data_IF_003266722527
#
_entry.id   IF_003266722527
#
_cell.length_a   1.000
_cell.length_b   1.000
_cell.length_c   1.000
_cell.angle_alpha   90.00
_cell.angle_beta   90.00
_cell.angle_gamma   90.00
#
_symmetry.space_group_name_H-M   'P 1'
#
loop_
_entity.id
_entity.type
_entity.pdbx_description
1 polymer ?
2 polymer ?
3 non-polymer ?
#
loop_
_entity_poly.entity_id
_entity_poly.type
_entity_poly.pdbx_seq_one_letter_code
_entity_poly.pdbx_strand_id
2 'polyribonucleotide' 'GGCCAGGUAGCUCAGUUGGUAGAGCACUGGACUGAAAAUCCAGGUGUCGGCGGUUCGAUUCCGCCCCUGGCCAC' ?
#
# COMPACT_ATOMS: atom_id res chain seq x y z
N UNK A 1 -26.96 -7.66 15.85
CA UNK A 1 -28.33 -7.73 15.32
C UNK A 1 -28.38 -8.70 14.15
N UNK A 2 -27.22 -8.98 13.58
CA UNK A 2 -27.11 -9.88 12.44
C UNK A 2 -27.59 -11.29 12.78
N UNK A 3 -27.13 -11.81 13.92
CA UNK A 3 -27.51 -13.14 14.37
C UNK A 3 -29.00 -13.29 14.63
N UNK A 4 -29.64 -12.22 15.09
CA UNK A 4 -31.07 -12.24 15.36
C UNK A 4 -31.87 -12.35 14.07
N UNK A 5 -31.57 -11.47 13.11
CA UNK A 5 -32.22 -11.48 11.81
C UNK A 5 -31.95 -12.82 11.10
N UNK A 6 -30.75 -13.35 11.27
CA UNK A 6 -30.38 -14.64 10.70
C UNK A 6 -31.18 -15.76 11.33
N UNK A 7 -31.48 -15.61 12.62
CA UNK A 7 -32.30 -16.59 13.33
C UNK A 7 -33.74 -16.55 12.83
N UNK A 8 -34.26 -15.33 12.61
CA UNK A 8 -35.62 -15.16 12.11
C UNK A 8 -35.79 -15.73 10.71
N UNK A 9 -34.76 -15.59 9.89
CA UNK A 9 -34.79 -16.08 8.52
C UNK A 9 -34.38 -17.55 8.43
N UNK A 10 -33.92 -18.09 9.55
CA UNK A 10 -33.44 -19.46 9.59
C UNK A 10 -32.21 -19.66 8.73
N UNK A 11 -31.25 -18.73 8.85
CA UNK A 11 -30.04 -18.76 8.05
C UNK A 11 -28.80 -18.93 8.93
N UNK A 12 -27.64 -19.00 8.27
CA UNK A 12 -26.37 -19.07 8.98
C UNK A 12 -25.39 -18.06 8.38
N UNK A 13 -25.00 -17.06 9.16
CA UNK A 13 -24.07 -16.04 8.69
C UNK A 13 -22.75 -16.14 9.42
N UNK A 14 -21.67 -15.74 8.76
CA UNK A 14 -20.34 -15.84 9.37
C UNK A 14 -19.45 -14.67 8.95
N UNK A 15 -18.61 -14.23 9.88
CA UNK A 15 -17.54 -13.28 9.55
C UNK A 15 -16.43 -14.08 8.88
N UNK A 16 -15.97 -13.60 7.72
CA UNK A 16 -15.09 -14.41 6.88
C UNK A 16 -13.93 -13.62 6.24
N UNK A 17 -12.77 -14.26 6.16
CA UNK A 17 -11.64 -13.70 5.45
C UNK A 17 -10.65 -12.96 6.33
N UNK A 18 -9.93 -12.03 5.73
CA UNK A 18 -8.91 -11.25 6.42
C UNK A 18 -9.47 -10.51 7.63
N UNK A 19 -10.75 -10.15 7.54
CA UNK A 19 -11.44 -9.51 8.66
C UNK A 19 -11.28 -10.33 9.92
N UNK A 20 -11.42 -11.65 9.80
CA UNK A 20 -11.20 -12.55 10.92
C UNK A 20 -9.76 -12.46 11.39
N UNK A 21 -8.84 -12.54 10.42
CA UNK A 21 -7.42 -12.49 10.71
C UNK A 21 -7.08 -11.25 11.53
N UNK A 22 -7.48 -10.08 11.02
CA UNK A 22 -7.26 -8.82 11.70
C UNK A 22 -7.85 -8.83 13.11
N UNK A 23 -8.99 -9.49 13.26
CA UNK A 23 -9.62 -9.63 14.57
C UNK A 23 -8.73 -10.47 15.48
N UNK A 24 -8.23 -11.57 14.94
CA UNK A 24 -7.33 -12.45 15.69
C UNK A 24 -5.97 -11.79 15.88
N UNK A 25 -5.65 -10.84 15.02
CA UNK A 25 -4.41 -10.08 15.14
C UNK A 25 -4.62 -8.83 16.00
N UNK A 26 -5.84 -8.67 16.51
CA UNK A 26 -6.17 -7.55 17.37
C UNK A 26 -6.45 -6.26 16.61
N UNK A 27 -6.25 -6.29 15.29
CA UNK A 27 -6.45 -5.12 14.45
C UNK A 27 -7.93 -4.92 14.15
N UNK A 28 -8.46 -3.76 14.55
CA UNK A 28 -9.87 -3.47 14.33
C UNK A 28 -10.08 -2.73 13.01
N UNK A 29 -10.96 -3.28 12.18
CA UNK A 29 -11.27 -2.68 10.88
C UNK A 29 -12.75 -2.34 10.78
N UNK A 30 -13.07 -1.36 9.91
CA UNK A 30 -14.44 -0.94 9.70
C UNK A 30 -15.09 -1.69 8.55
N UNK A 31 -14.29 -2.48 7.84
CA UNK A 31 -14.80 -3.26 6.71
C UNK A 31 -14.96 -4.72 7.11
N UNK A 32 -16.21 -5.18 7.15
CA UNK A 32 -16.48 -6.56 7.56
C UNK A 32 -17.07 -7.37 6.40
N UNK A 33 -16.57 -8.58 6.23
CA UNK A 33 -17.04 -9.47 5.18
C UNK A 33 -17.87 -10.62 5.74
N UNK A 34 -19.06 -10.79 5.19
CA UNK A 34 -19.98 -11.82 5.65
C UNK A 34 -20.24 -12.88 4.59
N UNK A 35 -20.24 -14.15 5.02
CA UNK A 35 -20.68 -15.25 4.18
C UNK A 35 -21.95 -15.87 4.76
N UNK A 36 -23.00 -15.89 3.95
CA UNK A 36 -24.30 -16.35 4.40
C UNK A 36 -24.80 -17.57 3.64
N UNK A 37 -25.16 -18.61 4.38
CA UNK A 37 -25.81 -19.78 3.79
C UNK A 37 -27.28 -19.46 3.59
N UNK A 38 -27.73 -19.51 2.33
CA UNK A 38 -29.03 -18.98 1.98
C UNK A 38 -28.82 -17.59 1.40
N UNK A 39 -29.90 -16.89 1.09
CA UNK A 39 -29.79 -15.59 0.43
C UNK A 39 -29.23 -14.52 1.37
N UNK A 40 -28.10 -13.93 0.96
CA UNK A 40 -27.49 -12.84 1.73
C UNK A 40 -28.15 -11.50 1.41
N UNK A 41 -28.72 -11.40 0.21
CA UNK A 41 -29.30 -10.15 -0.25
C UNK A 41 -30.43 -9.66 0.65
N UNK A 42 -31.40 -10.52 0.90
CA UNK A 42 -32.54 -10.17 1.75
C UNK A 42 -32.08 -9.85 3.16
N UNK A 43 -31.02 -10.53 3.60
CA UNK A 43 -30.45 -10.28 4.92
C UNK A 43 -29.88 -8.87 5.00
N UNK A 44 -29.13 -8.49 3.97
CA UNK A 44 -28.54 -7.17 3.92
C UNK A 44 -29.61 -6.08 3.80
N UNK A 45 -30.67 -6.38 3.05
CA UNK A 45 -31.76 -5.44 2.86
C UNK A 45 -32.51 -5.22 4.18
N UNK A 46 -32.78 -6.30 4.90
CA UNK A 46 -33.49 -6.23 6.18
C UNK A 46 -32.64 -5.51 7.22
N UNK A 47 -31.35 -5.84 7.26
CA UNK A 47 -30.43 -5.19 8.20
C UNK A 47 -30.31 -3.71 7.90
N UNK A 48 -30.35 -3.35 6.62
CA UNK A 48 -30.27 -1.95 6.22
C UNK A 48 -31.58 -1.23 6.56
N UNK A 49 -32.68 -1.97 6.51
CA UNK A 49 -34.01 -1.40 6.76
C UNK A 49 -34.23 -1.11 8.25
N UNK A 50 -33.85 -2.07 9.10
CA UNK A 50 -34.02 -1.90 10.54
C UNK A 50 -33.20 -0.73 11.07
N UNK A 51 -31.96 -0.60 10.60
CA UNK A 51 -31.09 0.49 11.01
C UNK A 51 -31.43 1.77 10.25
N UNK A 52 -32.30 1.65 9.25
CA UNK A 52 -32.74 2.80 8.49
C UNK A 52 -31.65 3.44 7.65
N UNK A 53 -30.94 2.61 6.88
CA UNK A 53 -29.90 3.09 5.99
C UNK A 53 -30.07 2.54 4.57
N UNK A 54 -29.45 3.18 3.60
CA UNK A 54 -29.53 2.74 2.21
C UNK A 54 -28.86 1.38 2.00
N UNK A 55 -29.29 0.67 0.97
CA UNK A 55 -28.73 -0.64 0.66
C UNK A 55 -28.31 -0.69 -0.81
N UNK A 56 -27.21 -1.37 -1.09
CA UNK A 56 -26.70 -1.50 -2.44
C UNK A 56 -26.62 -2.97 -2.85
N UNK A 57 -27.72 -3.50 -3.42
CA UNK A 57 -27.82 -4.89 -3.87
C UNK A 57 -27.09 -5.16 -5.18
N UNK A 58 -26.52 -6.36 -5.28
CA UNK A 58 -25.89 -6.84 -6.50
C UNK A 58 -26.30 -8.31 -6.71
N UNK A 59 -27.43 -8.52 -7.39
CA UNK A 59 -28.05 -9.83 -7.61
C UNK A 59 -27.19 -10.80 -8.43
N UNK A 60 -26.55 -10.30 -9.49
CA UNK A 60 -25.76 -11.14 -10.37
C UNK A 60 -24.55 -11.72 -9.65
N UNK A 61 -23.88 -10.89 -8.85
CA UNK A 61 -22.77 -11.34 -8.03
C UNK A 61 -23.29 -12.06 -6.79
N UNK A 62 -24.50 -11.71 -6.37
CA UNK A 62 -25.12 -12.33 -5.22
C UNK A 62 -24.63 -11.74 -3.91
N UNK A 63 -24.17 -10.49 -3.97
CA UNK A 63 -23.66 -9.82 -2.78
C UNK A 63 -24.34 -8.48 -2.59
N UNK A 64 -24.29 -7.94 -1.38
CA UNK A 64 -24.92 -6.65 -1.10
C UNK A 64 -24.10 -5.84 -0.10
N UNK A 65 -24.00 -4.53 -0.36
CA UNK A 65 -23.21 -3.66 0.50
C UNK A 65 -24.07 -2.62 1.20
N UNK A 66 -23.85 -2.45 2.50
CA UNK A 66 -24.58 -1.45 3.29
C UNK A 66 -23.65 -0.81 4.31
N UNK A 67 -23.88 0.47 4.61
CA UNK A 67 -23.00 1.18 5.54
C UNK A 67 -23.75 1.64 6.79
N UNK A 68 -23.25 1.23 7.95
CA UNK A 68 -23.81 1.65 9.23
C UNK A 68 -22.76 2.40 10.03
N UNK A 69 -22.95 3.70 10.21
CA UNK A 69 -21.95 4.54 10.85
C UNK A 69 -20.66 4.52 10.06
N UNK A 70 -19.55 4.17 10.70
CA UNK A 70 -18.27 4.03 10.02
C UNK A 70 -18.07 2.60 9.51
N UNK A 71 -18.96 1.70 9.91
CA UNK A 71 -18.87 0.30 9.50
C UNK A 71 -19.33 0.09 8.07
N UNK A 72 -18.47 -0.52 7.27
CA UNK A 72 -18.81 -0.89 5.90
C UNK A 72 -19.06 -2.40 5.83
N UNK A 73 -20.31 -2.77 5.59
CA UNK A 73 -20.72 -4.18 5.64
C UNK A 73 -20.96 -4.75 4.24
N UNK A 74 -20.36 -5.91 3.99
CA UNK A 74 -20.55 -6.64 2.74
C UNK A 74 -21.08 -8.05 3.02
N UNK A 75 -22.27 -8.34 2.53
CA UNK A 75 -22.84 -9.67 2.68
C UNK A 75 -22.71 -10.46 1.37
N UNK A 76 -22.09 -11.63 1.46
CA UNK A 76 -21.88 -12.46 0.29
C UNK A 76 -22.51 -13.84 0.46
N UNK A 77 -23.10 -14.34 -0.61
CA UNK A 77 -23.73 -15.66 -0.59
C UNK A 77 -22.66 -16.73 -0.76
N UNK A 78 -22.79 -17.82 0.00
CA UNK A 78 -21.82 -18.91 -0.04
C UNK A 78 -21.74 -19.55 -1.42
N UNK A 79 -20.52 -19.65 -1.95
CA UNK A 79 -20.29 -20.21 -3.27
C UNK A 79 -19.05 -21.10 -3.28
N UNK A 80 -19.15 -22.26 -3.93
CA UNK A 80 -18.04 -23.20 -3.98
C UNK A 80 -17.00 -22.79 -5.02
N UNK A 81 -17.43 -22.03 -6.02
CA UNK A 81 -16.54 -21.62 -7.11
C UNK A 81 -16.53 -20.10 -7.27
N UNK A 82 -15.48 -19.60 -7.91
CA UNK A 82 -15.32 -18.17 -8.12
C UNK A 82 -16.09 -17.70 -9.35
N UNK A 93 -27.42 -26.00 -6.67
CA UNK A 93 -27.13 -26.60 -5.38
C UNK A 93 -26.48 -25.58 -4.44
N UNK A 94 -27.02 -25.47 -3.21
CA UNK A 94 -26.49 -24.55 -2.21
C UNK A 94 -25.08 -24.95 -1.75
N UNK A 95 -24.19 -23.97 -1.65
CA UNK A 95 -22.80 -24.24 -1.27
C UNK A 95 -22.61 -24.06 0.23
N UNK A 96 -21.88 -25.00 0.84
CA UNK A 96 -21.58 -24.92 2.27
C UNK A 96 -20.52 -23.86 2.54
N UNK A 97 -20.45 -23.42 3.79
CA UNK A 97 -19.43 -22.47 4.22
C UNK A 97 -18.03 -22.98 3.92
N UNK A 98 -17.80 -24.27 4.20
CA UNK A 98 -16.50 -24.90 3.99
C UNK A 98 -16.04 -24.78 2.54
N UNK A 99 -16.97 -24.99 1.62
CA UNK A 99 -16.68 -24.86 0.19
C UNK A 99 -16.34 -23.41 -0.16
N UNK A 100 -16.96 -22.47 0.55
CA UNK A 100 -16.71 -21.06 0.30
C UNK A 100 -15.34 -20.65 0.83
N UNK A 101 -14.90 -21.31 1.89
CA UNK A 101 -13.60 -21.01 2.49
C UNK A 101 -12.45 -21.69 1.75
N UNK A 102 -12.72 -22.85 1.17
CA UNK A 102 -11.66 -23.64 0.53
C UNK A 102 -11.24 -23.07 -0.82
N UNK A 103 -12.02 -22.12 -1.34
CA UNK A 103 -11.70 -21.50 -2.62
C UNK A 103 -10.77 -20.30 -2.42
N UNK A 104 -10.41 -20.04 -1.18
CA UNK A 104 -9.60 -18.86 -0.86
C UNK A 104 -8.11 -19.19 -0.92
N UNK A 105 -7.28 -18.19 -0.65
CA UNK A 105 -5.84 -18.32 -0.88
C UNK A 105 -5.09 -19.05 0.23
N UNK A 106 -4.98 -18.42 1.40
CA UNK A 106 -4.13 -18.93 2.47
C UNK A 106 -4.91 -19.33 3.71
N UNK A 107 -4.32 -20.20 4.51
CA UNK A 107 -4.97 -20.76 5.70
C UNK A 107 -5.41 -19.69 6.70
N UNK A 108 -4.62 -18.63 6.81
CA UNK A 108 -4.95 -17.55 7.75
C UNK A 108 -6.16 -16.75 7.28
N UNK A 109 -6.39 -16.76 5.97
CA UNK A 109 -7.54 -16.08 5.39
C UNK A 109 -8.72 -17.03 5.16
N UNK A 110 -8.54 -18.28 5.54
CA UNK A 110 -9.52 -19.32 5.29
C UNK A 110 -10.46 -19.60 6.47
N UNK A 111 -10.31 -18.84 7.55
CA UNK A 111 -11.11 -19.11 8.75
C UNK A 111 -12.36 -18.24 8.83
N UNK A 112 -13.18 -18.50 9.84
CA UNK A 112 -14.44 -17.77 10.00
C UNK A 112 -14.91 -17.73 11.45
N UNK A 113 -15.68 -16.70 11.79
CA UNK A 113 -16.24 -16.56 13.13
C UNK A 113 -17.77 -16.45 13.07
N UNK A 114 -18.45 -17.39 13.72
CA UNK A 114 -19.90 -17.49 13.61
C UNK A 114 -20.64 -16.38 14.38
N UNK A 115 -21.52 -15.69 13.68
CA UNK A 115 -22.35 -14.66 14.30
C UNK A 115 -23.73 -15.20 14.68
N UNK A 116 -23.94 -16.50 14.49
CA UNK A 116 -25.19 -17.12 14.89
C UNK A 116 -25.32 -17.16 16.40
N UNK A 117 -26.50 -16.81 16.91
CA UNK A 117 -26.71 -16.57 18.34
C UNK A 117 -26.34 -17.74 19.25
N UNK A 118 -26.51 -18.96 18.76
CA UNK A 118 -26.27 -20.15 19.59
C UNK A 118 -24.78 -20.44 19.78
N UNK A 119 -24.03 -20.45 18.69
CA UNK A 119 -22.60 -20.74 18.73
C UNK A 119 -21.74 -19.48 18.77
N UNK A 120 -22.39 -18.32 18.94
CA UNK A 120 -21.75 -17.01 18.80
C UNK A 120 -20.43 -16.88 19.54
N UNK A 121 -19.41 -16.41 18.82
CA UNK A 121 -18.08 -16.22 19.37
C UNK A 121 -17.12 -17.30 18.93
N UNK A 122 -17.66 -18.40 18.39
CA UNK A 122 -16.85 -19.53 17.99
C UNK A 122 -16.13 -19.29 16.67
N UNK A 123 -14.83 -19.55 16.66
CA UNK A 123 -14.02 -19.45 15.46
C UNK A 123 -14.06 -20.78 14.70
N UNK A 124 -14.42 -20.72 13.42
CA UNK A 124 -14.49 -21.93 12.60
C UNK A 124 -13.26 -22.05 11.71
N UNK A 125 -12.41 -23.02 12.03
CA UNK A 125 -11.19 -23.26 11.26
C UNK A 125 -11.08 -24.72 10.84
N UNK A 126 -11.24 -24.97 9.54
CA UNK A 126 -11.14 -26.33 8.99
C UNK A 126 -9.70 -26.76 8.70
N UNK A 127 -8.91 -25.84 8.14
CA UNK A 127 -7.61 -26.17 7.57
C UNK A 127 -6.45 -25.95 8.55
N UNK A 128 -6.76 -25.55 9.77
CA UNK A 128 -5.75 -25.30 10.76
C UNK A 128 -5.04 -23.98 10.55
N UNK A 129 -5.79 -22.99 10.07
CA UNK A 129 -5.25 -21.66 9.82
C UNK A 129 -4.84 -20.93 11.08
N UNK A 130 -5.45 -21.33 12.20
CA UNK A 130 -5.13 -20.77 13.50
C UNK A 130 -3.70 -21.15 13.89
N UNK A 131 -3.35 -22.41 13.66
CA UNK A 131 -2.02 -22.91 13.92
C UNK A 131 -0.97 -22.15 13.12
N UNK A 132 -1.25 -21.97 11.82
CA UNK A 132 -0.35 -21.24 10.94
C UNK A 132 -0.27 -19.77 11.35
N UNK A 133 -1.35 -19.27 11.92
CA UNK A 133 -1.38 -17.89 12.40
C UNK A 133 -0.47 -17.74 13.61
N UNK A 134 -0.50 -18.72 14.51
CA UNK A 134 0.34 -18.67 15.69
C UNK A 134 1.78 -19.08 15.37
N UNK A 135 1.96 -19.82 14.27
CA UNK A 135 3.29 -20.27 13.87
C UNK A 135 3.92 -19.33 12.86
N UNK A 136 3.21 -18.26 12.52
CA UNK A 136 3.68 -17.26 11.56
C UNK A 136 3.98 -17.89 10.20
N UNK A 137 3.03 -18.65 9.69
CA UNK A 137 3.23 -19.39 8.45
C UNK A 137 2.18 -19.05 7.39
N UNK A 138 2.65 -18.72 6.19
CA UNK A 138 1.76 -18.52 5.05
C UNK A 138 1.64 -19.82 4.26
N UNK A 139 0.46 -20.43 4.28
CA UNK A 139 0.29 -21.74 3.65
C UNK A 139 -0.93 -21.77 2.73
N UNK A 140 -0.71 -22.26 1.51
CA UNK A 140 -1.78 -22.43 0.55
C UNK A 140 -2.64 -23.64 0.88
N UNK A 141 -3.88 -23.63 0.41
CA UNK A 141 -4.82 -24.72 0.69
C UNK A 141 -4.57 -25.93 -0.20
N UNK A 142 -4.30 -25.69 -1.47
CA UNK A 142 -4.07 -26.75 -2.44
C UNK A 142 -2.85 -26.44 -3.31
N UNK A 143 -2.16 -27.48 -3.79
CA UNK A 143 -0.94 -27.33 -4.60
C UNK A 143 -1.13 -26.52 -5.88
N UNK A 144 -2.36 -26.46 -6.38
CA UNK A 144 -2.65 -25.76 -7.62
C UNK A 144 -3.01 -24.30 -7.40
N UNK A 145 -2.92 -23.85 -6.15
CA UNK A 145 -3.33 -22.51 -5.75
C UNK A 145 -2.70 -21.40 -6.60
N UNK A 146 -1.38 -21.42 -6.73
CA UNK A 146 -0.68 -20.38 -7.48
C UNK A 146 -0.95 -20.53 -8.98
N UNK A 147 -1.23 -21.75 -9.40
CA UNK A 147 -1.56 -22.01 -10.80
C UNK A 147 -2.94 -21.46 -11.14
N UNK A 148 -3.88 -21.63 -10.21
CA UNK A 148 -5.24 -21.10 -10.38
C UNK A 148 -5.22 -19.58 -10.49
N UNK A 149 -4.63 -18.93 -9.49
CA UNK A 149 -4.55 -17.48 -9.46
C UNK A 149 -3.11 -17.04 -9.25
N UNK A 150 -2.38 -16.79 -10.35
CA UNK A 150 -0.98 -16.35 -10.31
C UNK A 150 -0.77 -15.08 -9.49
N UNK A 151 -1.79 -14.24 -9.41
CA UNK A 151 -1.73 -13.01 -8.62
C UNK A 151 -1.33 -13.30 -7.18
N UNK A 152 -1.81 -14.42 -6.65
CA UNK A 152 -1.50 -14.85 -5.29
C UNK A 152 0.00 -14.91 -5.03
N UNK A 153 0.78 -15.20 -6.08
CA UNK A 153 2.24 -15.24 -5.96
C UNK A 153 2.76 -13.97 -5.31
N UNK A 154 2.21 -12.83 -5.73
CA UNK A 154 2.54 -11.57 -5.10
C UNK A 154 1.95 -11.50 -3.69
N UNK A 155 0.65 -11.78 -3.61
CA UNK A 155 -0.12 -11.60 -2.37
C UNK A 155 0.56 -12.24 -1.18
N UNK A 156 0.94 -13.51 -1.31
CA UNK A 156 1.61 -14.23 -0.25
C UNK A 156 2.80 -13.41 0.26
N UNK A 157 3.68 -13.06 -0.67
CA UNK A 157 4.86 -12.27 -0.34
C UNK A 157 4.44 -11.00 0.40
N UNK A 158 3.43 -10.33 -0.15
CA UNK A 158 2.92 -9.10 0.45
C UNK A 158 2.52 -9.35 1.90
N UNK A 159 1.76 -10.43 2.14
CA UNK A 159 1.37 -10.75 3.50
C UNK A 159 2.59 -11.07 4.33
N UNK A 160 3.51 -11.83 3.73
CA UNK A 160 4.74 -12.20 4.42
C UNK A 160 5.53 -10.95 4.77
N UNK A 161 5.30 -9.88 4.01
CA UNK A 161 5.91 -8.61 4.30
C UNK A 161 5.25 -7.94 5.50
N UNK A 162 3.93 -7.92 5.49
CA UNK A 162 3.18 -7.19 6.53
C UNK A 162 3.23 -7.87 7.89
N UNK A 163 2.82 -9.14 7.91
CA UNK A 163 2.69 -9.87 9.16
C UNK A 163 4.02 -10.43 9.65
N UNK A 164 5.06 -10.26 8.83
CA UNK A 164 6.37 -10.83 9.09
C UNK A 164 6.26 -12.34 9.30
N UNK A 165 5.57 -13.01 8.40
CA UNK A 165 5.44 -14.47 8.45
C UNK A 165 6.42 -15.12 7.50
N UNK A 166 6.44 -16.45 7.48
CA UNK A 166 7.32 -17.19 6.59
C UNK A 166 6.54 -18.20 5.75
N UNK A 167 6.98 -18.38 4.51
CA UNK A 167 6.35 -19.34 3.61
C UNK A 167 6.75 -20.76 4.00
N UNK A 168 5.76 -21.65 4.05
CA UNK A 168 6.03 -23.05 4.32
C UNK A 168 6.79 -23.66 3.14
N UNK A 169 7.51 -24.74 3.40
CA UNK A 169 8.28 -25.42 2.36
C UNK A 169 7.41 -25.76 1.15
N UNK A 170 6.23 -26.31 1.44
CA UNK A 170 5.24 -26.61 0.41
C UNK A 170 4.93 -25.37 -0.41
N UNK A 171 4.36 -24.36 0.25
CA UNK A 171 3.97 -23.12 -0.39
C UNK A 171 5.13 -22.45 -1.14
N UNK A 172 6.33 -22.52 -0.57
CA UNK A 172 7.49 -21.91 -1.19
C UNK A 172 7.85 -22.62 -2.49
N UNK A 173 7.98 -23.95 -2.44
CA UNK A 173 8.30 -24.73 -3.62
C UNK A 173 7.25 -24.53 -4.71
N UNK A 174 5.98 -24.56 -4.32
CA UNK A 174 4.87 -24.37 -5.24
C UNK A 174 4.92 -22.98 -5.89
N UNK A 175 5.30 -21.98 -5.11
CA UNK A 175 5.41 -20.62 -5.62
C UNK A 175 6.54 -20.53 -6.64
N UNK A 176 7.70 -21.09 -6.28
CA UNK A 176 8.85 -21.09 -7.18
C UNK A 176 8.53 -21.79 -8.49
N UNK A 177 7.87 -22.94 -8.39
CA UNK A 177 7.44 -23.68 -9.57
C UNK A 177 6.47 -22.85 -10.41
N UNK A 178 5.57 -22.15 -9.75
CA UNK A 178 4.59 -21.31 -10.44
C UNK A 178 5.26 -20.17 -11.21
N UNK A 179 6.30 -19.58 -10.62
CA UNK A 179 7.02 -18.49 -11.27
C UNK A 179 7.86 -19.03 -12.43
N UNK A 180 8.44 -20.20 -12.24
CA UNK A 180 9.27 -20.84 -13.26
C UNK A 180 8.50 -21.17 -14.54
N UNK A 181 7.18 -21.31 -14.41
CA UNK A 181 6.34 -21.61 -15.56
C UNK A 181 5.97 -20.33 -16.30
N UNK A 182 6.33 -19.19 -15.74
CA UNK A 182 6.05 -17.90 -16.34
C UNK A 182 4.57 -17.58 -16.32
N UNK A 183 3.87 -18.13 -15.33
CA UNK A 183 2.43 -17.89 -15.19
C UNK A 183 2.15 -16.45 -14.84
N UNK A 184 3.16 -15.75 -14.35
CA UNK A 184 3.03 -14.36 -13.95
C UNK A 184 2.82 -13.46 -15.17
N UNK A 185 3.29 -13.91 -16.33
CA UNK A 185 3.07 -13.19 -17.58
C UNK A 185 1.67 -13.46 -18.12
N UNK A 186 1.17 -14.66 -17.90
CA UNK A 186 -0.16 -15.03 -18.36
C UNK A 186 -1.26 -14.37 -17.54
N UNK A 187 -0.93 -13.99 -16.30
CA UNK A 187 -1.88 -13.34 -15.41
C UNK A 187 -2.29 -11.96 -15.93
N UNK A 188 -3.55 -11.56 -15.66
CA UNK A 188 -4.04 -10.24 -16.04
C UNK A 188 -3.17 -9.11 -15.51
N UNK A 189 -2.84 -8.15 -16.37
CA UNK A 189 -1.96 -7.05 -16.02
C UNK A 189 -2.53 -6.20 -14.88
N UNK A 190 -3.81 -5.88 -14.97
CA UNK A 190 -4.47 -5.03 -14.00
C UNK A 190 -4.43 -5.56 -12.58
N UNK A 191 -4.64 -6.86 -12.42
CA UNK A 191 -4.64 -7.48 -11.11
C UNK A 191 -3.26 -7.41 -10.46
N UNK A 192 -2.23 -7.68 -11.25
CA UNK A 192 -0.85 -7.63 -10.77
C UNK A 192 -0.45 -6.22 -10.40
N UNK A 193 -0.75 -5.27 -11.29
CA UNK A 193 -0.42 -3.86 -11.05
C UNK A 193 -1.13 -3.38 -9.78
N UNK A 194 -2.39 -3.74 -9.63
CA UNK A 194 -3.15 -3.37 -8.45
C UNK A 194 -2.57 -4.03 -7.19
N UNK A 195 -2.03 -5.23 -7.35
CA UNK A 195 -1.41 -5.94 -6.24
C UNK A 195 -0.16 -5.20 -5.78
N UNK A 196 0.62 -4.72 -6.74
CA UNK A 196 1.81 -3.94 -6.43
C UNK A 196 1.42 -2.61 -5.79
N UNK A 197 0.30 -2.05 -6.25
CA UNK A 197 -0.23 -0.82 -5.66
C UNK A 197 -0.58 -1.05 -4.20
N UNK A 198 -1.18 -2.20 -3.90
CA UNK A 198 -1.49 -2.57 -2.53
C UNK A 198 -0.21 -2.81 -1.74
N UNK A 199 0.83 -3.26 -2.43
CA UNK A 199 2.10 -3.56 -1.80
C UNK A 199 2.79 -2.28 -1.32
N UNK A 200 2.89 -1.30 -2.21
CA UNK A 200 3.65 -0.09 -1.91
C UNK A 200 3.00 0.79 -0.84
N UNK A 201 1.77 0.45 -0.47
CA UNK A 201 1.07 1.19 0.57
C UNK A 201 1.46 0.72 1.97
N UNK A 202 2.18 -0.41 2.02
CA UNK A 202 2.61 -0.99 3.28
C UNK A 202 3.81 -0.24 3.86
N UNK A 203 3.92 -0.23 5.19
CA UNK A 203 5.09 0.34 5.85
C UNK A 203 6.25 -0.65 5.81
N UNK A 204 5.90 -1.93 5.74
CA UNK A 204 6.87 -3.01 5.66
C UNK A 204 7.16 -3.39 4.22
N UNK A 205 6.64 -2.57 3.30
CA UNK A 205 6.78 -2.76 1.85
C UNK A 205 8.21 -3.08 1.40
N UNK A 206 9.20 -2.53 2.09
CA UNK A 206 10.60 -2.83 1.77
C UNK A 206 10.89 -4.33 1.88
N UNK A 207 10.36 -4.96 2.92
CA UNK A 207 10.50 -6.41 3.09
C UNK A 207 9.84 -7.15 1.94
N UNK A 208 8.70 -6.63 1.50
CA UNK A 208 7.99 -7.19 0.36
C UNK A 208 8.84 -7.06 -0.90
N UNK A 209 9.65 -6.01 -0.95
CA UNK A 209 10.58 -5.82 -2.07
C UNK A 209 11.72 -6.80 -1.96
N UNK A 210 12.12 -7.13 -0.73
CA UNK A 210 13.14 -8.15 -0.51
C UNK A 210 12.65 -9.51 -0.98
N UNK A 211 11.38 -9.79 -0.72
CA UNK A 211 10.77 -11.03 -1.17
C UNK A 211 10.56 -11.04 -2.67
N UNK A 212 10.29 -9.86 -3.24
CA UNK A 212 10.13 -9.74 -4.69
C UNK A 212 11.45 -9.96 -5.38
N UNK A 213 12.53 -9.53 -4.74
CA UNK A 213 13.87 -9.72 -5.27
C UNK A 213 14.30 -11.18 -5.15
N UNK A 214 13.98 -11.79 -4.01
CA UNK A 214 14.35 -13.18 -3.74
C UNK A 214 13.75 -14.13 -4.76
N UNK A 215 12.46 -13.99 -5.02
CA UNK A 215 11.76 -14.89 -5.92
C UNK A 215 11.68 -14.33 -7.34
N UNK A 216 12.26 -13.13 -7.52
CA UNK A 216 12.44 -12.52 -8.84
C UNK A 216 11.15 -12.38 -9.65
N UNK A 217 10.09 -11.92 -8.99
CA UNK A 217 8.80 -11.72 -9.66
C UNK A 217 8.76 -10.41 -10.45
N UNK A 218 9.53 -9.42 -10.00
CA UNK A 218 9.57 -8.11 -10.66
C UNK A 218 10.16 -8.21 -12.06
N UNK A 219 11.07 -9.15 -12.25
CA UNK A 219 11.67 -9.40 -13.55
C UNK A 219 10.61 -9.90 -14.52
N UNK A 220 9.65 -10.67 -14.00
CA UNK A 220 8.55 -11.19 -14.79
C UNK A 220 7.53 -10.10 -15.09
N UNK A 221 7.13 -9.35 -14.06
CA UNK A 221 6.11 -8.32 -14.22
C UNK A 221 6.64 -7.12 -15.02
N UNK A 222 7.77 -6.57 -14.57
CA UNK A 222 8.34 -5.39 -15.22
C UNK A 222 9.34 -5.79 -16.30
N UNK A 223 9.16 -5.23 -17.49
CA UNK A 223 10.03 -5.55 -18.62
C UNK A 223 11.31 -4.73 -18.58
N UNK A 224 12.46 -5.42 -18.55
CA UNK A 224 13.74 -4.76 -18.56
C UNK A 224 14.30 -4.47 -17.18
N UNK A 225 13.61 -4.95 -16.15
CA UNK A 225 14.03 -4.70 -14.77
C UNK A 225 14.95 -5.78 -14.25
N UNK A 226 16.10 -5.38 -13.74
CA UNK A 226 17.07 -6.30 -13.14
C UNK A 226 17.63 -5.72 -11.84
N UNK A 227 17.86 -6.59 -10.87
CA UNK A 227 18.33 -6.17 -9.55
C UNK A 227 19.84 -5.98 -9.50
N UNK A 228 20.26 -4.93 -8.80
CA UNK A 228 21.68 -4.70 -8.51
C UNK A 228 21.86 -4.22 -7.08
N UNK A 229 23.11 -4.01 -6.68
CA UNK A 229 23.41 -3.63 -5.31
C UNK A 229 23.17 -2.15 -5.03
N UNK A 230 23.45 -1.31 -6.02
CA UNK A 230 23.31 0.13 -5.87
C UNK A 230 21.86 0.51 -5.57
N UNK A 231 20.93 -0.12 -6.28
CA UNK A 231 19.50 0.13 -6.08
C UNK A 231 19.06 -0.29 -4.69
N UNK A 232 19.53 -1.45 -4.24
CA UNK A 232 19.19 -1.97 -2.93
C UNK A 232 19.69 -1.05 -1.81
N UNK A 233 20.97 -0.67 -1.90
CA UNK A 233 21.56 0.25 -0.94
C UNK A 233 20.83 1.60 -0.95
N UNK A 234 20.38 2.00 -2.14
CA UNK A 234 19.56 3.20 -2.28
C UNK A 234 18.22 3.03 -1.57
N UNK A 235 17.70 1.80 -1.56
CA UNK A 235 16.43 1.52 -0.91
C UNK A 235 16.56 1.55 0.60
N UNK A 236 17.70 1.11 1.12
CA UNK A 236 17.94 1.16 2.55
C UNK A 236 18.28 2.57 3.03
N UNK A 237 19.01 3.31 2.20
CA UNK A 237 19.28 4.72 2.49
C UNK A 237 17.98 5.50 2.51
N UNK A 238 17.14 5.23 1.52
CA UNK A 238 15.82 5.84 1.43
C UNK A 238 14.96 5.40 2.61
N UNK A 239 15.21 4.20 3.10
CA UNK A 239 14.53 3.69 4.29
C UNK A 239 14.89 4.54 5.50
N UNK A 240 16.17 4.82 5.67
CA UNK A 240 16.63 5.66 6.78
C UNK A 240 16.07 7.08 6.67
N UNK A 241 16.15 7.66 5.47
CA UNK A 241 15.63 9.01 5.21
C UNK A 241 14.13 9.09 5.51
N UNK A 242 13.40 8.08 5.05
CA UNK A 242 11.97 7.99 5.30
C UNK A 242 11.69 7.88 6.80
N UNK A 243 12.51 7.11 7.51
CA UNK A 243 12.35 6.98 8.95
C UNK A 243 12.52 8.32 9.65
N UNK A 244 13.61 9.02 9.35
CA UNK A 244 13.89 10.32 9.97
C UNK A 244 12.81 11.35 9.64
N UNK A 245 12.43 11.42 8.37
CA UNK A 245 11.44 12.37 7.89
C UNK A 245 10.07 12.11 8.51
N UNK A 246 9.71 10.84 8.64
CA UNK A 246 8.45 10.46 9.26
C UNK A 246 8.55 10.52 10.78
N UNK A 247 9.76 10.78 11.28
CA UNK A 247 9.97 10.95 12.70
C UNK A 247 9.77 12.41 13.11
N UNK A 248 10.66 13.28 12.64
CA UNK A 248 10.61 14.69 13.03
C UNK A 248 9.56 15.50 12.26
N UNK A 249 9.48 15.25 10.95
CA UNK A 249 8.64 16.03 10.05
C UNK A 249 7.25 15.43 9.84
N UNK A 250 6.90 14.44 10.66
CA UNK A 250 5.73 13.58 10.44
C UNK A 250 4.42 14.31 10.09
N UNK A 251 4.30 15.57 10.49
CA UNK A 251 3.14 16.37 10.10
C UNK A 251 3.13 16.61 8.58
N UNK A 252 4.30 16.53 7.96
CA UNK A 252 4.46 16.80 6.53
C UNK A 252 4.40 15.55 5.65
N UNK A 253 4.10 14.40 6.26
CA UNK A 253 4.20 13.11 5.58
C UNK A 253 3.49 13.02 4.22
N UNK A 254 4.17 12.39 3.27
CA UNK A 254 3.61 12.07 1.97
C UNK A 254 3.67 10.56 1.76
N UNK A 255 3.29 10.09 0.57
CA UNK A 255 3.34 8.65 0.30
C UNK A 255 4.76 8.22 -0.02
N UNK A 256 5.29 7.34 0.84
CA UNK A 256 6.69 6.93 0.76
C UNK A 256 6.96 5.82 -0.25
N UNK A 257 6.03 4.90 -0.42
CA UNK A 257 6.21 3.75 -1.29
C UNK A 257 6.56 4.11 -2.72
N UNK A 258 6.00 5.21 -3.20
CA UNK A 258 6.25 5.69 -4.55
C UNK A 258 7.70 6.07 -4.74
N UNK A 259 8.35 6.51 -3.67
CA UNK A 259 9.77 6.85 -3.71
C UNK A 259 10.59 5.60 -3.99
N UNK A 260 10.31 4.54 -3.25
CA UNK A 260 10.96 3.24 -3.47
C UNK A 260 10.71 2.77 -4.90
N UNK A 261 9.47 2.94 -5.35
CA UNK A 261 9.09 2.55 -6.70
C UNK A 261 9.89 3.33 -7.75
N UNK A 262 10.21 4.59 -7.43
CA UNK A 262 11.02 5.41 -8.32
C UNK A 262 12.47 4.96 -8.32
N UNK A 263 12.96 4.57 -7.14
CA UNK A 263 14.32 4.07 -7.02
C UNK A 263 14.50 2.79 -7.83
N UNK A 264 13.47 1.94 -7.80
CA UNK A 264 13.50 0.68 -8.56
C UNK A 264 13.61 0.90 -10.07
N UNK A 265 12.86 1.88 -10.57
CA UNK A 265 12.79 2.14 -12.01
C UNK A 265 13.79 3.19 -12.47
N UNK A 266 14.64 3.65 -11.56
CA UNK A 266 15.59 4.71 -11.84
C UNK A 266 16.53 4.40 -13.01
N UNK A 267 17.02 3.16 -13.06
CA UNK A 267 17.94 2.75 -14.11
C UNK A 267 17.23 2.32 -15.39
N UNK A 268 15.92 2.15 -15.30
CA UNK A 268 15.12 1.75 -16.45
C UNK A 268 15.03 2.87 -17.48
N UNK A 269 14.71 2.51 -18.72
CA UNK A 269 14.51 3.47 -19.78
C UNK A 269 13.31 4.37 -19.47
N UNK A 270 13.34 5.60 -19.99
CA UNK A 270 12.27 6.56 -19.73
C UNK A 270 10.94 6.10 -20.31
N UNK A 271 11.00 5.37 -21.42
CA UNK A 271 9.81 4.86 -22.07
C UNK A 271 9.10 3.82 -21.20
N UNK A 272 9.85 2.82 -20.76
CA UNK A 272 9.31 1.77 -19.89
C UNK A 272 8.90 2.33 -18.54
N UNK A 273 9.61 3.35 -18.06
CA UNK A 273 9.28 3.99 -16.81
C UNK A 273 7.97 4.73 -16.88
N UNK A 274 7.82 5.55 -17.92
CA UNK A 274 6.59 6.30 -18.13
C UNK A 274 5.41 5.35 -18.37
N UNK A 275 5.66 4.28 -19.10
CA UNK A 275 4.63 3.28 -19.38
C UNK A 275 4.18 2.57 -18.10
N UNK A 276 5.14 2.18 -17.28
CA UNK A 276 4.85 1.50 -16.01
C UNK A 276 4.10 2.41 -15.07
N UNK A 277 4.57 3.65 -14.92
CA UNK A 277 3.90 4.63 -14.07
C UNK A 277 2.51 4.95 -14.60
N UNK A 278 2.32 4.80 -15.92
CA UNK A 278 1.02 5.02 -16.53
C UNK A 278 0.08 3.86 -16.18
N UNK A 279 0.63 2.64 -16.15
CA UNK A 279 -0.15 1.46 -15.79
C UNK A 279 -0.49 1.45 -14.30
N UNK A 280 0.41 1.99 -13.48
CA UNK A 280 0.22 2.01 -12.04
C UNK A 280 -0.73 3.11 -11.60
N UNK A 281 -1.11 3.99 -12.54
CA UNK A 281 -1.93 5.15 -12.26
C UNK A 281 -1.33 5.97 -11.13
N UNK A 282 -0.03 6.27 -11.25
CA UNK A 282 0.71 7.00 -10.23
C UNK A 282 0.21 8.44 -10.11
N UNK A 283 0.33 9.02 -8.90
CA UNK A 283 -0.03 10.43 -8.66
C UNK A 283 0.80 11.39 -9.51
N UNK A 284 0.30 12.62 -9.66
CA UNK A 284 0.95 13.63 -10.49
C UNK A 284 2.35 13.98 -9.98
N UNK A 285 2.46 14.16 -8.67
CA UNK A 285 3.74 14.54 -8.06
C UNK A 285 4.77 13.43 -8.23
N UNK A 286 4.29 12.20 -8.36
CA UNK A 286 5.17 11.06 -8.60
C UNK A 286 5.75 11.11 -10.01
N UNK A 287 4.88 11.39 -10.99
CA UNK A 287 5.32 11.52 -12.37
C UNK A 287 6.28 12.70 -12.53
N UNK A 288 5.96 13.81 -11.87
CA UNK A 288 6.81 15.00 -11.90
C UNK A 288 8.17 14.71 -11.27
N UNK A 289 8.16 14.03 -10.13
CA UNK A 289 9.39 13.69 -9.42
C UNK A 289 10.25 12.74 -10.26
N UNK A 290 9.60 11.83 -10.98
CA UNK A 290 10.31 10.90 -11.85
C UNK A 290 10.94 11.60 -13.04
N UNK A 291 10.15 12.41 -13.72
CA UNK A 291 10.63 13.16 -14.89
C UNK A 291 11.73 14.13 -14.51
N UNK A 292 11.68 14.62 -13.27
CA UNK A 292 12.72 15.50 -12.75
C UNK A 292 13.96 14.72 -12.35
N UNK A 293 13.76 13.49 -11.89
CA UNK A 293 14.85 12.63 -11.44
C UNK A 293 15.68 12.11 -12.60
N UNK A 294 15.00 11.73 -13.67
CA UNK A 294 15.66 11.12 -14.83
C UNK A 294 16.57 12.10 -15.56
N UNK A 295 16.26 13.40 -15.46
CA UNK A 295 17.00 14.40 -16.22
C UNK A 295 17.65 15.47 -15.35
N UNK A 296 16.83 16.35 -14.78
CA UNK A 296 17.32 17.54 -14.10
C UNK A 296 17.99 17.28 -12.75
N UNK A 297 17.84 16.06 -12.23
CA UNK A 297 18.36 15.73 -10.90
C UNK A 297 19.88 15.84 -10.83
N UNK A 298 20.56 15.30 -11.84
CA UNK A 298 22.01 15.33 -11.89
C UNK A 298 22.56 16.75 -11.90
N UNK A 299 22.06 17.57 -12.81
CA UNK A 299 22.46 18.97 -12.91
C UNK A 299 22.12 19.72 -11.63
N UNK A 300 21.00 19.35 -11.01
CA UNK A 300 20.60 19.95 -9.74
C UNK A 300 21.64 19.66 -8.66
N UNK A 301 22.09 18.40 -8.59
CA UNK A 301 23.13 18.01 -7.65
C UNK A 301 24.42 18.77 -7.93
N UNK A 302 24.79 18.88 -9.20
CA UNK A 302 25.98 19.60 -9.60
C UNK A 302 25.91 21.07 -9.19
N UNK A 303 24.70 21.63 -9.21
CA UNK A 303 24.50 23.00 -8.77
C UNK A 303 24.57 23.12 -7.25
N UNK A 304 24.10 22.09 -6.56
CA UNK A 304 24.13 22.05 -5.10
C UNK A 304 25.56 21.89 -4.59
N UNK A 305 26.42 21.31 -5.43
CA UNK A 305 27.83 21.15 -5.07
C UNK A 305 28.56 22.48 -5.12
N UNK A 306 28.13 23.36 -6.02
CA UNK A 306 28.75 24.67 -6.19
C UNK A 306 28.13 25.71 -5.26
N UNK A 307 27.17 25.27 -4.45
CA UNK A 307 26.46 26.18 -3.55
C UNK A 307 27.37 26.70 -2.44
N UNK A 308 27.34 28.00 -2.23
CA UNK A 308 28.13 28.64 -1.18
C UNK A 308 27.22 29.38 -0.19
N UNK A 309 26.53 30.40 -0.68
CA UNK A 309 25.57 31.13 0.14
C UNK A 309 24.32 30.30 0.38
N UNK A 310 23.57 30.64 1.43
CA UNK A 310 22.37 29.90 1.78
C UNK A 310 21.18 30.23 0.88
N UNK A 311 21.20 31.43 0.31
CA UNK A 311 20.10 31.90 -0.52
C UNK A 311 20.03 31.14 -1.85
N UNK A 312 21.19 30.76 -2.37
CA UNK A 312 21.24 29.94 -3.59
C UNK A 312 20.61 28.60 -3.32
N UNK A 313 20.95 28.01 -2.17
CA UNK A 313 20.36 26.76 -1.73
C UNK A 313 18.84 26.88 -1.60
N UNK A 314 18.40 27.99 -1.01
CA UNK A 314 16.98 28.32 -0.92
C UNK A 314 16.31 28.28 -2.29
N UNK A 315 16.78 29.15 -3.18
CA UNK A 315 16.25 29.26 -4.55
C UNK A 315 16.23 27.91 -5.29
N UNK A 316 17.25 27.09 -5.07
CA UNK A 316 17.34 25.80 -5.75
C UNK A 316 16.43 24.74 -5.12
N UNK A 317 16.11 24.91 -3.85
CA UNK A 317 15.31 23.92 -3.12
C UNK A 317 13.83 24.26 -3.04
N UNK A 318 13.51 25.40 -2.45
CA UNK A 318 12.14 25.80 -2.12
C UNK A 318 11.06 25.53 -3.20
N UNK A 319 11.36 25.80 -4.49
CA UNK A 319 10.34 25.46 -5.49
C UNK A 319 10.05 23.96 -5.61
N UNK A 320 11.01 23.13 -5.23
CA UNK A 320 10.86 21.67 -5.36
C UNK A 320 9.91 21.09 -4.33
N UNK A 321 9.39 19.90 -4.63
CA UNK A 321 8.51 19.19 -3.70
C UNK A 321 9.34 18.54 -2.59
N UNK A 322 8.67 17.88 -1.66
CA UNK A 322 9.34 17.22 -0.55
C UNK A 322 10.03 15.94 -1.01
N UNK A 323 9.40 15.24 -1.95
CA UNK A 323 9.92 13.99 -2.48
C UNK A 323 11.30 14.18 -3.11
N UNK A 324 11.43 15.26 -3.89
CA UNK A 324 12.71 15.60 -4.53
C UNK A 324 13.79 15.82 -3.48
N UNK A 325 13.43 16.49 -2.40
CA UNK A 325 14.35 16.73 -1.30
C UNK A 325 14.78 15.43 -0.65
N UNK A 326 13.83 14.54 -0.44
CA UNK A 326 14.12 13.22 0.13
C UNK A 326 15.04 12.42 -0.77
N UNK A 327 14.91 12.64 -2.09
CA UNK A 327 15.80 12.02 -3.05
C UNK A 327 17.18 12.67 -3.03
N UNK A 328 17.21 13.94 -2.61
CA UNK A 328 18.47 14.66 -2.50
C UNK A 328 19.20 14.30 -1.21
N UNK A 329 18.46 13.73 -0.25
CA UNK A 329 19.05 13.30 1.00
C UNK A 329 19.82 11.99 0.84
N UNK A 330 19.68 11.37 -0.34
CA UNK A 330 20.40 10.14 -0.64
C UNK A 330 21.89 10.38 -0.76
N UNK A 331 22.26 11.61 -1.11
CA UNK A 331 23.65 12.00 -1.19
C UNK A 331 24.16 12.39 0.20
N UNK A 332 25.33 11.85 0.56
CA UNK A 332 25.91 12.10 1.88
C UNK A 332 26.29 13.55 2.09
N UNK A 333 26.87 14.17 1.06
CA UNK A 333 27.34 15.54 1.15
C UNK A 333 26.18 16.53 1.19
N UNK A 334 25.06 16.17 0.57
CA UNK A 334 23.91 17.06 0.49
C UNK A 334 22.95 16.88 1.65
N UNK A 335 23.15 15.83 2.45
CA UNK A 335 22.25 15.47 3.54
C UNK A 335 22.07 16.60 4.55
N UNK A 336 23.15 16.94 5.25
CA UNK A 336 23.12 17.98 6.28
C UNK A 336 22.70 19.33 5.71
N UNK A 337 22.95 19.54 4.41
CA UNK A 337 22.53 20.76 3.73
C UNK A 337 21.02 20.81 3.61
N UNK A 338 20.43 19.72 3.13
CA UNK A 338 18.99 19.60 3.02
C UNK A 338 18.33 19.76 4.38
N UNK A 339 18.86 19.08 5.39
CA UNK A 339 18.35 19.17 6.75
C UNK A 339 18.39 20.60 7.27
N UNK A 340 19.54 21.25 7.08
CA UNK A 340 19.72 22.65 7.49
C UNK A 340 18.71 23.55 6.80
N UNK A 341 18.38 23.24 5.55
CA UNK A 341 17.34 23.97 4.84
C UNK A 341 15.97 23.69 5.45
N UNK A 342 15.79 22.48 5.97
CA UNK A 342 14.50 22.05 6.48
C UNK A 342 14.17 22.67 7.83
N UNK A 343 14.93 22.33 8.86
CA UNK A 343 14.56 22.73 10.22
C UNK A 343 15.02 24.14 10.60
N UNK A 344 15.72 24.83 9.70
CA UNK A 344 16.21 26.17 10.00
C UNK A 344 15.92 27.22 8.92
N UNK A 345 16.54 27.03 7.75
CA UNK A 345 16.61 28.06 6.72
C UNK A 345 15.27 28.68 6.30
N UNK A 346 14.27 27.84 6.05
CA UNK A 346 13.00 28.32 5.51
C UNK A 346 12.05 28.83 6.59
N UNK A 347 12.52 28.81 7.84
CA UNK A 347 11.72 29.31 8.95
C UNK A 347 12.19 30.70 9.39
N UNK A 348 11.32 31.69 9.21
CA UNK A 348 11.64 33.09 9.53
C UNK A 348 10.40 33.96 9.30
N UNK A 349 10.41 35.17 9.86
CA UNK A 349 9.28 36.08 9.71
C UNK A 349 9.73 37.53 9.93
N UNK A 350 8.79 38.47 9.80
CA UNK A 350 9.06 39.88 10.00
C UNK A 350 7.91 40.57 10.72
N UNK A 351 8.23 41.58 11.55
CA UNK A 351 7.22 42.33 12.30
C UNK A 351 6.39 43.27 11.42
N UNK A 352 5.55 44.09 12.05
CA UNK A 352 4.63 44.96 11.30
C UNK A 352 5.31 46.15 10.65
N UNK A 353 5.84 47.05 11.48
CA UNK A 353 6.41 48.32 11.01
C UNK A 353 7.46 48.15 9.91
N UNK A 354 8.30 47.13 10.05
CA UNK A 354 9.33 46.86 9.07
C UNK A 354 8.72 46.56 7.71
N UNK A 355 7.82 45.57 7.65
CA UNK A 355 7.13 45.22 6.41
C UNK A 355 6.36 46.41 5.84
N UNK A 356 5.77 47.21 6.71
CA UNK A 356 5.07 48.42 6.30
C UNK A 356 6.04 49.39 5.62
N UNK A 357 7.29 49.40 6.08
CA UNK A 357 8.32 50.21 5.44
C UNK A 357 8.79 49.58 4.13
N UNK A 358 8.65 48.26 4.03
CA UNK A 358 9.05 47.53 2.83
C UNK A 358 8.06 47.75 1.69
N UNK A 359 6.78 47.88 2.04
CA UNK A 359 5.74 48.09 1.04
C UNK A 359 5.71 49.53 0.57
N UNK A 360 6.33 50.43 1.34
CA UNK A 360 6.36 51.86 1.05
C UNK A 360 4.96 52.44 0.87
N UNK A 365 3.94 45.72 -7.30
CA UNK A 365 3.70 44.48 -8.02
C UNK A 365 4.74 43.42 -7.71
N UNK A 366 5.48 43.01 -8.72
CA UNK A 366 6.53 42.00 -8.56
C UNK A 366 7.73 42.58 -7.83
N UNK A 367 7.88 43.90 -7.90
CA UNK A 367 9.02 44.59 -7.30
C UNK A 367 9.03 44.42 -5.78
N UNK A 368 7.84 44.33 -5.19
CA UNK A 368 7.71 44.07 -3.75
C UNK A 368 8.29 42.70 -3.43
N UNK A 369 7.98 41.72 -4.28
CA UNK A 369 8.48 40.37 -4.12
C UNK A 369 9.99 40.29 -4.26
N UNK A 370 10.52 40.94 -5.29
CA UNK A 370 11.96 40.97 -5.51
C UNK A 370 12.67 41.64 -4.33
N UNK A 371 12.07 42.71 -3.81
CA UNK A 371 12.63 43.41 -2.66
C UNK A 371 12.65 42.51 -1.44
N UNK A 372 11.54 41.81 -1.20
CA UNK A 372 11.45 40.85 -0.10
C UNK A 372 12.52 39.77 -0.23
N UNK A 373 12.75 39.31 -1.46
CA UNK A 373 13.82 38.34 -1.72
C UNK A 373 15.19 38.92 -1.37
N UNK A 374 15.41 40.18 -1.73
CA UNK A 374 16.66 40.86 -1.41
C UNK A 374 16.85 40.96 0.11
N UNK A 375 15.75 41.17 0.83
CA UNK A 375 15.80 41.26 2.28
C UNK A 375 16.08 39.90 2.91
N UNK A 376 15.50 38.85 2.33
CA UNK A 376 15.73 37.50 2.83
C UNK A 376 17.17 37.07 2.61
N UNK A 377 17.71 37.37 1.43
CA UNK A 377 19.11 37.04 1.14
C UNK A 377 20.04 37.98 1.92
N UNK A 378 19.49 39.10 2.39
CA UNK A 378 20.24 40.00 3.26
C UNK A 378 20.30 39.45 4.68
N UNK A 379 19.24 38.76 5.09
CA UNK A 379 19.17 38.16 6.41
C UNK A 379 20.03 36.89 6.49
N UNK A 380 19.87 36.02 5.48
CA UNK A 380 20.61 34.76 5.41
C UNK A 380 22.11 34.98 5.45
N UNK A 381 22.65 35.59 4.39
CA UNK A 381 24.08 35.83 4.29
C UNK A 381 24.52 37.02 5.12
#
# INVERSE_FOLDING_TARGET
MVGQIAKEMGLRAYIVGGVVRDILLGKEVWDVDFVVEGNAIELAKELARRHGVNVHPFPEFGTAHLKIGKLKLEFATARRETYPRPGAYPKVEPASLKEDLIRRDFTINAMAISVNLEDYGTLIDYFGGLRDLKDKVIRVLHPVSFIEDPVRILRALRFAGRLNFKLSRSTEKLLKQAVNLGLLKEAPRGRLINEIKLALREDRFLEILELYRKYRVLEEIIEGFQWNEKVLQKLYALRKVVDWHALEFSEERIDYGWLYLLILISNLDYERGKHFLEEMSAPSWVRETYKFMKFKLGSLKEELKKAKENYEVYRLLKPLHTSVLLLLMLEEELKEKIKLYLEKLRKVKLPKEKIEELKKQGLKGKELGERIEELKREIMNKIKLAAALEHHHHHH
#
